data_IF_250199169152
#
_entry.id   IF_250199169152
#
_cell.length_a   1.000
_cell.length_b   1.000
_cell.length_c   1.000
_cell.angle_alpha   90.00
_cell.angle_beta   90.00
_cell.angle_gamma   90.00
#
_symmetry.space_group_name_H-M   'P 1'
#
loop_
_entity.id
_entity.type
_entity.pdbx_description
1 polymer ?
#
# COMPACT_ATOMS: atom_id res chain seq x y z
N UNK A 1 -1.02 16.09 4.44
CA UNK A 1 -1.99 15.63 5.81
C UNK A 1 -0.95 15.05 6.69
N UNK A 2 -0.11 15.22 7.69
CA UNK A 2 0.71 14.58 8.75
C UNK A 2 0.03 13.65 9.29
N UNK A 3 0.58 12.36 9.26
CA UNK A 3 0.35 10.77 10.00
C UNK A 3 0.74 11.20 11.74
N UNK A 4 0.28 11.25 12.54
CA UNK A 4 0.63 11.47 14.27
C UNK A 4 0.79 9.52 14.42
N UNK A 5 1.65 9.68 15.50
CA UNK A 5 1.14 7.92 16.20
C UNK A 5 -0.22 7.74 16.02
N UNK A 6 -0.79 8.36 16.67
CA UNK A 6 -2.30 7.73 16.77
C UNK A 6 -2.72 7.61 15.79
N UNK A 7 -2.88 8.52 14.62
CA UNK A 7 -3.70 8.30 13.16
C UNK A 7 -2.95 6.81 12.85
N UNK A 8 -1.97 6.45 12.94
CA UNK A 8 -1.02 5.26 12.14
C UNK A 8 -1.44 4.04 12.86
N UNK A 9 -1.92 4.25 14.81
CA UNK A 9 -2.45 3.30 15.18
C UNK A 9 -4.02 2.76 15.12
N UNK A 10 -4.82 3.70 14.55
CA UNK A 10 -6.41 3.53 14.00
C UNK A 10 -6.24 3.05 12.49
N UNK A 11 -4.73 3.54 11.89
CA UNK A 11 -5.08 3.13 10.34
C UNK A 11 -4.82 1.42 10.29
N UNK A 12 -3.70 0.82 11.15
CA UNK A 12 -3.19 -0.23 11.30
C UNK A 12 -4.39 -1.03 12.26
N UNK A 13 -5.00 -0.42 13.02
CA UNK A 13 -6.27 -1.21 13.50
C UNK A 13 -7.21 -2.09 12.47
N UNK A 14 -7.47 -1.48 11.38
CA UNK A 14 -7.70 -2.16 10.18
C UNK A 14 -8.29 -3.95 10.28
N UNK A 15 -9.07 -4.36 10.05
CA UNK A 15 -9.10 -6.24 9.96
C UNK A 15 -8.60 -6.37 9.13
N UNK A 16 -8.53 -6.00 7.96
CA UNK A 16 -7.70 -6.21 6.56
C UNK A 16 -6.57 -6.51 6.87
N UNK A 17 -5.82 -5.74 7.08
CA UNK A 17 -4.54 -5.17 7.73
C UNK A 17 -4.03 -6.76 8.43
N UNK A 18 -4.65 -6.51 10.04
CA UNK A 18 -3.93 -7.65 10.84
C UNK A 18 -4.44 -8.89 10.37
N UNK A 19 -5.06 -9.09 9.22
CA UNK A 19 -5.85 -10.45 8.62
C UNK A 19 -4.52 -11.07 7.85
N UNK A 20 -3.89 -10.08 7.02
CA UNK A 20 -3.09 -10.24 5.88
C UNK A 20 -1.82 -9.97 6.71
N UNK A 21 -0.86 -9.46 7.70
CA UNK A 21 0.14 -8.71 8.04
C UNK A 21 0.85 -7.81 7.41
N UNK A 22 -0.30 -6.93 7.21
CA UNK A 22 0.01 -5.34 6.84
C UNK A 22 0.50 -4.44 8.02
N UNK A 23 1.39 -3.06 7.96
CA UNK A 23 1.44 -2.38 8.49
C UNK A 23 1.88 -1.03 8.35
N UNK A 24 1.02 -0.43 8.12
CA UNK A 24 1.58 1.56 7.86
C UNK A 24 2.74 1.78 8.55
N UNK A 25 3.54 2.14 8.33
CA UNK A 25 4.61 3.27 8.86
C UNK A 25 4.56 4.22 8.72
N UNK A 26 4.72 4.76 7.52
CA UNK A 26 4.46 6.44 7.47
C UNK A 26 3.65 6.40 5.93
N UNK A 27 2.95 7.97 6.28
CA UNK A 27 2.55 8.84 4.76
C UNK A 27 3.02 10.04 4.88
N UNK A 28 3.73 10.54 4.18
CA UNK A 28 3.78 11.99 4.16
C UNK A 28 4.09 12.65 2.37
N UNK A 29 3.65 13.34 2.63
CA UNK A 29 4.27 14.62 1.22
C UNK A 29 4.09 13.71 0.03
N UNK A 30 2.84 12.61 -0.33
CA UNK A 30 2.62 11.87 -1.78
C UNK A 30 4.09 10.19 -1.42
N UNK A 31 4.25 10.36 -0.31
CA UNK A 31 4.94 9.32 -0.16
C UNK A 31 4.47 8.72 0.81
N UNK A 32 4.56 7.12 0.96
CA UNK A 32 4.25 6.35 1.61
C UNK A 32 5.02 4.99 1.92
N UNK A 33 5.56 4.22 3.24
CA UNK A 33 6.04 2.95 3.26
C UNK A 33 4.81 1.60 3.93
N UNK A 34 4.56 0.88 4.00
CA UNK A 34 3.93 -0.15 4.38
C UNK A 34 5.32 -1.57 4.85
N UNK A 35 5.16 -1.89 5.31
CA UNK A 35 5.17 -3.53 6.54
C UNK A 35 4.65 -4.56 6.21
N UNK A 36 4.87 -5.74 5.22
CA UNK A 36 4.26 -6.72 5.51
C UNK A 36 4.74 -8.02 6.46
N UNK A 37 4.81 -8.29 7.24
CA UNK A 37 4.96 -9.90 7.91
C UNK A 37 3.35 -10.66 7.10
N UNK A 38 3.62 -11.72 6.23
CA UNK A 38 2.63 -12.30 5.68
C UNK A 38 1.66 -13.20 6.75
N UNK A 39 0.17 -13.05 6.83
CA UNK A 39 -0.45 -14.70 7.99
C UNK A 39 0.12 -15.85 7.60
N UNK A 40 0.14 -16.97 7.53
CA UNK A 40 -0.10 -18.37 7.16
C UNK A 40 -1.47 -18.48 6.16
N UNK A 41 -2.22 -17.63 6.92
CA UNK A 41 -3.16 -17.85 6.34
C UNK A 41 -3.70 -17.18 4.76
N UNK A 42 -2.70 -16.25 4.77
CA UNK A 42 -2.56 -15.66 3.29
C UNK A 42 -1.49 -16.28 2.48
N UNK A 43 -0.80 -17.63 2.64
CA UNK A 43 0.41 -18.10 2.22
C UNK A 43 0.23 -19.15 1.40
N UNK A 44 0.68 -19.72 0.53
CA UNK A 44 0.71 -20.97 0.03
C UNK A 44 0.85 -21.97 1.35
N UNK A 45 0.15 -22.92 1.60
CA UNK A 45 0.46 -24.31 2.39
C UNK A 45 1.71 -24.99 1.90
N UNK A 46 2.42 -25.15 0.25
CA UNK A 46 3.58 -25.84 0.05
C UNK A 46 4.29 -24.94 -0.18
N UNK A 47 4.18 -23.69 0.09
CA UNK A 47 5.60 -22.88 -0.39
C UNK A 47 5.92 -21.98 0.67
N UNK A 48 5.08 -21.85 1.47
CA UNK A 48 5.26 -20.56 2.66
C UNK A 48 5.25 -19.04 1.94
N UNK A 49 4.89 -19.24 0.87
CA UNK A 49 5.15 -17.64 -0.31
C UNK A 49 3.94 -16.79 0.31
N UNK A 50 3.97 -15.79 -0.03
CA UNK A 50 2.06 -15.02 0.02
C UNK A 50 1.98 -15.21 -1.17
N UNK A 51 0.47 -15.50 -0.82
CA UNK A 51 -0.74 -15.56 -2.71
C UNK A 51 -0.09 -13.92 -3.11
N UNK A 52 0.22 -14.28 -4.39
CA UNK A 52 0.60 -12.90 -5.36
C UNK A 52 -0.59 -11.44 -4.86
N UNK A 53 -2.10 -11.58 -4.67
CA UNK A 53 -2.76 -11.11 -4.20
C UNK A 53 -2.39 -10.64 -2.35
N UNK A 54 -1.72 -10.72 -2.38
CA UNK A 54 -1.44 -9.96 -1.12
C UNK A 54 -0.63 -8.80 -1.02
N UNK A 55 0.46 -9.36 -1.87
CA UNK A 55 1.21 -8.11 -2.64
C UNK A 55 1.01 -7.43 -3.09
N UNK A 56 -0.27 -7.54 -3.89
CA UNK A 56 -1.25 -6.48 -4.90
C UNK A 56 -2.07 -6.04 -3.65
N UNK A 57 -2.28 -6.35 -2.80
CA UNK A 57 -2.77 -5.50 -1.07
C UNK A 57 -1.89 -4.82 -0.66
N UNK A 58 -0.71 -5.11 -0.85
CA UNK A 58 0.03 -4.22 -0.08
C UNK A 58 0.61 -2.93 -0.60
N UNK A 59 0.48 -3.31 -2.12
CA UNK A 59 0.62 -2.15 -3.43
C UNK A 59 -0.26 -1.18 -3.16
N UNK A 60 -1.33 -1.68 -3.94
CA UNK A 60 -2.44 -1.30 -3.16
C UNK A 60 -3.18 0.07 -2.31
N UNK A 61 -2.87 -0.47 -0.73
CA UNK A 61 -2.45 -0.04 0.28
C UNK A 61 -1.57 0.87 0.15
N UNK A 62 -0.15 0.78 0.03
CA UNK A 62 0.77 1.98 0.19
C UNK A 62 0.15 3.12 -0.89
N UNK A 63 0.26 2.55 -1.94
CA UNK A 63 -0.36 3.44 -2.77
C UNK A 63 -1.28 4.66 -2.83
N UNK A 64 -2.58 4.33 -1.69
CA UNK A 64 -3.30 4.66 -1.47
C UNK A 64 -2.79 5.89 -0.56
N UNK A 65 -2.15 5.61 0.48
CA UNK A 65 -1.96 6.40 1.62
C UNK A 65 -0.37 7.38 1.07
N UNK A 66 0.28 6.84 -0.05
CA UNK A 66 0.65 7.56 -0.36
C UNK A 66 -0.17 8.98 -0.79
N UNK A 67 -1.11 8.85 -1.98
CA UNK A 67 -1.88 9.77 -2.43
C UNK A 67 -2.53 10.69 -1.09
N UNK A 68 -3.28 10.06 -0.13
CA UNK A 68 -3.63 10.30 0.86
C UNK A 68 -3.14 11.68 1.89
N UNK A 69 -2.32 11.10 1.77
CA UNK A 69 -1.06 12.31 2.69
C UNK A 69 -0.83 13.42 1.66
N UNK A 70 -1.69 13.78 0.45
CA UNK A 70 -1.05 15.04 -0.02
C UNK A 70 -2.62 15.59 -0.45
N UNK A 71 -3.25 15.19 0.63
CA UNK A 71 -5.18 15.55 0.06
C UNK A 71 -5.56 16.26 1.01
N UNK A 72 -6.14 17.40 0.71
CA UNK A 72 -6.89 18.03 1.75
C UNK A 72 -7.57 17.80 2.13
N UNK A 73 -8.35 18.46 3.46
CA UNK A 73 -9.22 18.10 4.46
C UNK A 73 -10.31 17.52 3.74
N UNK A 74 -11.13 16.79 4.22
CA UNK A 74 -12.52 16.54 3.70
C UNK A 74 -12.40 15.64 2.12
N UNK A 75 -11.23 15.32 1.89
CA UNK A 75 -11.27 14.54 0.63
C UNK A 75 -10.20 13.05 0.87
N UNK A 76 -10.82 11.73 -0.25
CA UNK A 76 -10.29 10.77 -0.17
C UNK A 76 -9.62 9.86 -1.57
N UNK A 77 -9.18 9.47 -1.18
CA UNK A 77 -8.95 8.36 -2.85
C UNK A 77 -9.53 7.15 -3.04
N UNK A 78 -9.94 6.67 -4.77
CA UNK A 78 -10.16 5.49 -4.14
C UNK A 78 -9.54 4.97 -5.71
N UNK A 79 -9.01 3.85 -6.07
CA UNK A 79 -8.39 2.83 -7.17
C UNK A 79 -9.13 3.02 -7.80
N UNK A 80 -8.81 3.50 -9.13
CA UNK A 80 -8.92 3.66 -10.32
C UNK A 80 -8.58 1.87 -11.32
N UNK A 81 -7.27 1.76 -11.18
CA UNK A 81 -5.81 1.00 -11.82
C UNK A 81 -5.25 0.64 -10.80
N UNK A 82 -4.58 -0.21 -11.19
CA UNK A 82 -2.81 -0.91 -10.41
C UNK A 82 -2.41 -1.68 -11.58
N UNK A 83 -1.45 -1.75 -11.79
CA UNK A 83 -0.34 -2.50 -13.09
C UNK A 83 0.67 -3.04 -12.08
N UNK A 84 1.08 -4.64 -11.44
CA UNK A 84 1.83 -4.55 -10.84
C UNK A 84 2.93 -5.78 -11.72
N UNK A 85 4.12 -6.06 -11.68
CA UNK A 85 4.80 -6.87 -12.26
C UNK A 85 5.56 -7.34 -11.15
N UNK A 86 5.80 -8.63 -11.05
CA UNK A 86 6.39 -9.78 -10.07
C UNK A 86 7.62 -10.14 -10.70
N UNK A 87 8.62 -9.55 -10.19
CA UNK A 87 9.86 -9.71 -10.47
C UNK A 87 11.05 -10.58 -10.21
N UNK A 88 10.69 -11.06 -8.99
CA UNK A 88 10.93 -12.50 -8.75
C UNK A 88 10.26 -12.97 -7.70
N UNK A 89 10.60 -14.61 -7.40
CA UNK A 89 9.80 -15.65 -6.50
C UNK A 89 9.98 -14.59 -4.57
N UNK A 90 8.58 -14.52 -4.46
CA UNK A 90 8.65 -13.97 -2.92
C UNK A 90 8.61 -14.70 -2.05
N UNK A 91 9.85 -14.63 -2.18
CA UNK A 91 10.08 -16.27 -0.89
C UNK A 91 11.13 -15.57 0.37
N UNK A 92 9.65 -14.95 1.35
CA UNK A 92 10.65 -14.20 2.73
C UNK A 92 9.36 -13.67 3.83
N UNK A 93 10.17 -13.57 5.14
CA UNK A 93 9.13 -13.71 6.13
C UNK A 93 8.81 -11.93 6.16
N UNK A 94 9.45 -11.43 6.19
CA UNK A 94 8.89 -9.53 5.62
C UNK A 94 9.27 -8.92 4.09
N UNK A 95 8.30 -7.99 4.05
CA UNK A 95 8.37 -7.42 2.77
C UNK A 95 8.37 -5.44 3.25
N UNK A 96 8.79 -4.83 2.89
CA UNK A 96 8.76 -3.74 2.52
C UNK A 96 7.97 -3.28 1.01
N UNK A 97 7.15 -2.31 1.75
CA UNK A 97 6.38 -1.70 -0.07
C UNK A 97 6.61 -0.62 0.43
N UNK A 98 7.47 0.71 -0.71
CA UNK A 98 7.30 2.24 -0.77
C UNK A 98 6.89 2.43 -1.70
N UNK A 99 5.93 3.66 -1.76
CA UNK A 99 4.98 3.84 -2.87
C UNK A 99 5.25 5.56 -2.88
N UNK A 100 5.47 6.26 -4.21
CA UNK A 100 5.86 7.94 -4.58
C UNK A 100 4.61 8.17 -5.38
N UNK A 101 3.74 9.62 -5.45
CA UNK A 101 3.14 10.21 -6.22
C UNK A 101 3.98 10.75 -7.31
N UNK A 102 3.78 10.26 -8.45
CA UNK A 102 4.50 10.63 -9.71
C UNK A 102 3.88 11.96 -10.11
N UNK A 103 2.75 12.36 -10.24
CA UNK A 103 1.61 12.90 -10.98
C UNK A 103 0.43 13.81 -10.39
N UNK A 104 -0.08 14.63 -9.93
CA UNK A 104 -1.35 14.61 -9.35
C UNK A 104 -2.34 15.89 -9.74
N UNK A 105 -2.92 15.77 -10.45
CA UNK A 105 -4.16 16.84 -10.94
C UNK A 105 -5.25 16.83 -9.85
N UNK A 106 -6.38 17.84 -9.93
CA UNK A 106 -7.33 17.96 -8.99
C UNK A 106 -8.09 16.75 -8.66
N UNK A 107 -8.25 15.73 -9.68
CA UNK A 107 -9.64 14.80 -9.89
C UNK A 107 -8.43 13.59 -9.36
N UNK A 108 -7.19 13.55 -9.66
CA UNK A 108 -6.22 11.74 -10.05
C UNK A 108 -5.22 12.24 -9.77
N UNK A 109 -4.35 10.99 -8.84
CA UNK A 109 -2.83 10.76 -8.77
C UNK A 109 -2.43 9.60 -9.06
N UNK A 110 -1.17 9.76 -9.88
CA UNK A 110 -0.33 8.72 -10.56
C UNK A 110 0.50 8.76 -9.64
N UNK A 111 0.67 7.05 -9.53
CA UNK A 111 1.75 7.09 -8.23
C UNK A 111 2.83 5.39 -8.48
N UNK A 112 3.61 5.15 -8.23
CA UNK A 112 4.62 4.11 -8.35
C UNK A 112 4.82 3.57 -7.32
N UNK A 113 5.13 2.37 -7.02
CA UNK A 113 5.72 1.56 -5.77
C UNK A 113 6.44 0.30 -6.22
N UNK A 114 7.78 0.18 -5.28
CA UNK A 114 7.99 -1.14 -5.35
C UNK A 114 7.98 -1.60 -3.96
N UNK A 115 8.30 -3.71 -3.77
CA UNK A 115 7.94 -4.42 -2.85
C UNK A 115 9.11 -4.83 -2.97
N UNK A 116 10.05 -5.11 -1.69
CA UNK A 116 11.51 -5.23 -1.54
C UNK A 116 11.25 -6.44 -0.23
N UNK A 117 11.90 -7.82 -0.50
CA UNK A 117 12.13 -8.75 0.51
C UNK A 117 13.07 -7.74 1.37
N UNK A 118 13.03 -8.80 2.50
CA UNK A 118 14.16 -8.84 3.47
C UNK A 118 16.06 -8.88 3.14
N UNK A 119 16.12 -8.90 2.21
CA UNK A 119 17.10 -9.20 1.73
C UNK A 119 17.42 -7.71 0.90
N UNK A 120 16.95 -6.66 0.65
CA UNK A 120 16.17 -5.85 0.01
C UNK A 120 16.47 -5.99 -1.55
N UNK A 121 15.99 -7.20 -1.78
CA UNK A 121 16.00 -7.23 -3.29
C UNK A 121 14.35 -7.17 -4.03
N UNK A 122 14.21 -5.94 -5.21
CA UNK A 122 12.65 -6.05 -5.37
C UNK A 122 12.33 -7.33 -6.13
N UNK A 123 11.02 -7.55 -5.77
CA UNK A 123 9.73 -8.93 -5.73
C UNK A 123 8.73 -8.06 -6.30
N UNK A 124 8.36 -7.34 -6.79
CA UNK A 124 7.13 -6.55 -7.41
C UNK A 124 7.70 -5.00 -7.56
N UNK A 125 7.03 -4.37 -8.45
CA UNK A 125 6.91 -2.94 -8.81
C UNK A 125 5.97 -2.57 -9.36
N UNK A 126 5.21 -1.79 -9.13
CA UNK A 126 4.06 -1.49 -10.09
C UNK A 126 3.75 0.02 -10.48
N UNK A 127 2.46 0.68 -10.77
CA UNK A 127 2.20 2.13 -10.81
C UNK A 127 0.42 1.87 -11.10
N UNK A 128 -0.41 2.60 -10.58
CA UNK A 128 -1.77 2.95 -9.99
C UNK A 128 -2.25 4.41 -10.56
N UNK A 129 -2.98 4.43 -10.70
CA UNK A 129 -3.79 5.50 -10.94
C UNK A 129 -5.20 5.94 -9.86
N UNK A 130 -5.20 6.71 -8.93
CA UNK A 130 -6.35 6.75 -8.01
C UNK A 130 -7.16 8.14 -7.99
N UNK A 131 -8.54 7.65 -8.32
CA UNK A 131 -9.22 9.46 -8.38
C UNK A 131 -9.45 9.38 -6.65
N UNK A 132 -9.18 11.10 -6.90
CA UNK A 132 -9.52 12.41 -5.69
C UNK A 132 -10.92 12.21 -5.56
N UNK A 133 -11.40 12.07 -3.94
CA UNK A 133 -13.10 11.98 -4.23
C UNK A 133 -13.29 12.76 -2.81
N UNK A 134 -14.40 13.99 -3.00
CA UNK A 134 -15.02 14.20 -1.63
C UNK A 134 -15.36 13.16 -0.52
N UNK A 135 -14.83 13.29 0.87
CA UNK A 135 -15.49 12.23 1.68
C UNK A 135 -16.81 12.00 1.77
N UNK A 136 -17.73 12.82 1.90
CA UNK A 136 -18.93 12.52 1.79
C UNK A 136 -20.09 11.61 0.83
N UNK A 137 -18.79 11.36 -0.09
CA UNK A 137 -19.67 10.54 -1.37
C UNK A 137 -18.93 8.99 -1.29
N UNK A 138 -18.95 8.73 0.02
CA UNK A 138 -18.13 7.53 0.77
C UNK A 138 -18.61 7.13 1.78
N UNK A 139 -20.11 7.85 1.83
CA UNK A 139 -21.02 7.33 3.21
C UNK A 139 -22.23 6.34 2.66
#
# INVERSE_FOLDING_TARGET
MDMTEKILDQINGNPLYQVIGIQVQEARAGKASSRLEPKSAVCWPFSEQPHGGVLFTLMDTTMAWAVWSQLDAGYSCTTVNLDIHYTMSAKSNAFLCTAWSTHKTGRISFVRADIQNSKGQLVAMGQGAFRIIPVDLLK
#
